data_IF_008607580330
#
_entry.id   IF_008607580330
#
_cell.length_a   1.000
_cell.length_b   1.000
_cell.length_c   1.000
_cell.angle_alpha   90.00
_cell.angle_beta   90.00
_cell.angle_gamma   90.00
#
_symmetry.space_group_name_H-M   'P 1'
#
loop_
_entity.id
_entity.type
_entity.pdbx_description
1 polymer ?
#
# COMPACT_ATOMS: atom_id res chain seq x y z
N UNK A 1 -13.75 -16.65 -13.29
CA UNK A 1 -15.12 -15.40 -13.51
C UNK A 1 -15.00 -15.52 -15.27
N UNK A 2 -16.15 -14.84 -15.21
CA UNK A 2 -16.14 -14.35 -16.64
C UNK A 2 -15.94 -13.09 -16.85
N UNK A 3 -14.61 -13.06 -18.09
CA UNK A 3 -14.19 -11.44 -18.22
C UNK A 3 -14.98 -10.33 -18.08
N UNK A 4 -16.63 -10.41 -18.31
CA UNK A 4 -17.56 -9.74 -18.07
C UNK A 4 -17.53 -9.12 -16.28
N UNK A 5 -17.76 -9.95 -15.64
CA UNK A 5 -17.28 -9.92 -13.94
C UNK A 5 -16.32 -8.96 -14.09
N UNK A 6 -15.33 -9.06 -14.15
CA UNK A 6 -13.91 -8.20 -13.88
C UNK A 6 -13.74 -7.19 -14.44
N UNK A 7 -14.59 -6.95 -15.51
CA UNK A 7 -14.67 -5.53 -16.04
C UNK A 7 -15.66 -4.80 -15.37
N UNK A 8 -16.65 -5.91 -15.08
CA UNK A 8 -17.63 -4.84 -14.42
C UNK A 8 -17.50 -3.94 -13.12
N UNK A 9 -16.55 -5.07 -11.77
CA UNK A 9 -15.85 -4.58 -10.61
C UNK A 9 -15.11 -3.74 -11.16
N UNK A 10 -14.02 -3.46 -11.68
CA UNK A 10 -13.06 -2.65 -12.06
C UNK A 10 -13.86 -1.11 -12.32
N UNK A 11 -14.82 -1.62 -13.41
CA UNK A 11 -16.14 0.09 -13.81
C UNK A 11 -16.81 0.06 -12.32
N UNK A 12 -17.08 -0.64 -11.37
CA UNK A 12 -17.46 -0.05 -10.03
C UNK A 12 -17.09 0.78 -9.13
N UNK A 13 -15.74 0.12 -8.97
CA UNK A 13 -14.69 1.04 -7.96
C UNK A 13 -13.88 2.02 -8.72
N UNK A 14 -13.63 2.26 -10.10
CA UNK A 14 -13.35 3.29 -10.91
C UNK A 14 -14.22 4.37 -10.62
N UNK A 15 -15.57 4.45 -10.96
CA UNK A 15 -16.50 4.92 -10.75
C UNK A 15 -16.82 5.77 -9.38
N UNK A 16 -16.61 5.13 -8.04
CA UNK A 16 -16.86 5.16 -6.79
C UNK A 16 -15.69 6.05 -7.06
N UNK A 17 -14.49 5.50 -7.15
CA UNK A 17 -13.41 7.20 -7.28
C UNK A 17 -13.48 8.35 -7.93
N UNK A 18 -13.79 8.52 -9.18
CA UNK A 18 -14.47 9.35 -9.64
C UNK A 18 -15.72 10.66 -8.96
N UNK A 19 -16.24 9.54 -8.32
CA UNK A 19 -16.96 10.16 -7.68
C UNK A 19 -16.83 11.21 -6.09
N UNK A 20 -15.81 10.13 -5.43
CA UNK A 20 -15.29 10.94 -4.81
C UNK A 20 -14.26 12.00 -4.57
N UNK A 21 -13.58 12.27 -5.40
CA UNK A 21 -13.23 13.32 -6.22
C UNK A 21 -13.89 14.06 -6.09
N UNK A 22 -15.26 14.11 -6.15
CA UNK A 22 -15.73 15.08 -6.43
C UNK A 22 -16.70 15.77 -5.14
N UNK A 23 -16.66 14.64 -4.08
CA UNK A 23 -17.62 14.75 -3.65
C UNK A 23 -17.67 15.90 -2.08
N UNK A 24 -16.04 15.97 -1.96
CA UNK A 24 -16.06 16.71 -0.53
C UNK A 24 -16.46 16.18 1.16
N UNK A 25 -16.59 16.47 1.51
CA UNK A 25 -16.48 16.54 3.02
C UNK A 25 -18.13 16.37 3.48
N UNK A 26 -18.72 17.31 2.62
CA UNK A 26 -20.31 17.10 3.17
C UNK A 26 -21.35 16.01 2.08
N UNK A 27 -20.65 15.73 0.90
CA UNK A 27 -21.10 14.63 -0.07
C UNK A 27 -20.49 13.44 0.21
N UNK A 28 -19.59 13.36 0.68
CA UNK A 28 -18.57 11.77 0.98
C UNK A 28 -19.89 10.65 1.66
N UNK A 29 -20.70 10.82 2.30
CA UNK A 29 -21.58 10.03 2.84
C UNK A 29 -22.36 9.21 1.82
N UNK A 30 -22.76 10.82 0.78
CA UNK A 30 -23.93 9.95 -0.71
C UNK A 30 -23.19 8.86 -1.54
N UNK A 31 -22.11 9.38 -1.80
CA UNK A 31 -21.32 8.53 -2.59
C UNK A 31 -20.99 6.89 -1.89
N UNK A 32 -20.58 6.96 -0.90
CA UNK A 32 -20.09 5.84 0.26
C UNK A 32 -21.42 4.86 -0.18
N UNK A 33 -23.05 5.53 0.41
CA UNK A 33 -23.89 4.39 0.46
C UNK A 33 -24.06 4.27 -0.67
N UNK A 34 -24.08 4.66 -2.03
CA UNK A 34 -24.16 4.31 -3.13
C UNK A 34 -23.11 3.09 -3.96
N UNK A 35 -22.09 3.36 -3.50
CA UNK A 35 -21.00 2.47 -3.67
C UNK A 35 -21.00 0.96 -3.00
N UNK A 36 -21.26 1.22 -1.57
CA UNK A 36 -20.96 0.64 -0.81
C UNK A 36 -21.47 -0.18 -0.32
N UNK A 37 -21.73 -1.33 0.18
CA UNK A 37 -22.68 -1.99 1.15
C UNK A 37 -22.47 -1.72 2.39
N UNK A 38 -23.45 -1.66 3.02
CA UNK A 38 -24.38 -1.22 4.32
C UNK A 38 -23.60 -1.56 5.36
N UNK A 39 -23.19 -2.83 5.28
CA UNK A 39 -22.12 -3.78 6.64
C UNK A 39 -20.67 -3.54 5.94
N UNK A 40 -20.19 -2.98 4.80
CA UNK A 40 -18.90 -2.43 4.45
C UNK A 40 -17.59 -3.11 5.71
N UNK A 41 -16.56 -3.73 5.07
CA UNK A 41 -15.61 -4.27 6.48
C UNK A 41 -14.62 -3.45 5.60
N UNK A 42 -13.97 -2.18 6.29
CA UNK A 42 -12.63 -1.32 6.06
C UNK A 42 -11.68 -1.63 6.92
N UNK A 43 -10.59 -1.80 6.49
CA UNK A 43 -9.19 -2.19 6.79
C UNK A 43 -8.37 -1.19 6.67
N UNK A 44 -7.89 -0.42 7.42
CA UNK A 44 -6.52 0.67 7.36
C UNK A 44 -5.74 0.66 8.29
N UNK A 45 -4.74 1.69 8.38
CA UNK A 45 -3.28 1.96 9.01
C UNK A 45 -3.89 2.01 10.36
N UNK A 46 -3.33 2.00 11.09
CA UNK A 46 -2.87 2.91 12.67
C UNK A 46 -2.55 4.43 12.55
N UNK A 47 -3.30 5.13 13.13
CA UNK A 47 -4.60 4.95 14.85
C UNK A 47 -5.94 3.89 13.71
N UNK A 48 -6.43 4.17 12.94
CA UNK A 48 -7.75 3.69 12.27
C UNK A 48 -8.61 2.59 12.62
N UNK A 49 -7.59 1.39 12.47
CA UNK A 49 -7.88 0.05 12.39
C UNK A 49 -9.11 -0.43 11.37
N UNK A 50 -9.77 -0.68 12.17
CA UNK A 50 -10.64 -1.61 11.00
C UNK A 50 -12.43 -0.79 11.41
N UNK A 51 -12.93 -0.44 10.70
CA UNK A 51 -14.47 0.44 10.55
C UNK A 51 -15.31 -0.81 9.81
N UNK A 52 -16.56 -0.57 10.65
CA UNK A 52 -17.68 -1.65 10.33
C UNK A 52 -18.83 -0.67 9.85
N UNK A 53 -19.05 -0.71 8.69
CA UNK A 53 -20.30 -0.24 8.01
C UNK A 53 -20.09 1.24 7.49
N UNK A 54 -21.39 1.73 6.78
CA UNK A 54 -20.72 3.33 6.09
C UNK A 54 -20.62 4.36 7.26
N UNK A 55 -21.30 4.75 8.44
CA UNK A 55 -21.31 5.33 9.16
C UNK A 55 -19.83 5.37 9.63
N UNK A 56 -19.49 4.43 10.52
CA UNK A 56 -17.70 4.22 10.55
C UNK A 56 -16.98 4.91 9.44
N UNK A 57 -17.16 3.91 8.31
CA UNK A 57 -16.32 4.21 7.55
C UNK A 57 -16.13 6.08 7.17
N UNK A 58 -17.85 6.53 6.85
CA UNK A 58 -17.74 8.03 7.06
C UNK A 58 -16.78 9.04 7.64
N UNK A 59 -16.76 8.90 9.34
CA UNK A 59 -16.66 9.37 10.07
C UNK A 59 -15.39 8.91 10.82
N UNK A 60 -15.00 7.88 10.17
CA UNK A 60 -13.32 7.32 10.82
C UNK A 60 -12.91 7.77 9.81
N UNK A 61 -12.53 7.68 8.79
CA UNK A 61 -11.42 8.15 7.88
C UNK A 61 -11.69 8.70 6.69
N UNK A 62 -12.85 8.87 5.94
CA UNK A 62 -13.28 9.85 4.32
C UNK A 62 -14.06 11.55 5.28
N UNK A 63 -14.38 11.40 5.88
CA UNK A 63 -14.84 12.83 6.34
C UNK A 63 -13.36 13.27 6.90
N UNK A 64 -13.48 13.00 8.00
CA UNK A 64 -11.71 13.68 8.44
C UNK A 64 -10.16 13.86 7.96
N UNK A 65 -10.17 13.02 6.41
CA UNK A 65 -9.34 13.32 5.22
C UNK A 65 -9.75 14.14 4.49
N UNK A 66 -10.97 14.63 4.23
CA UNK A 66 -11.47 15.36 3.31
C UNK A 66 -11.65 16.75 4.09
N UNK A 67 -11.48 17.25 4.99
CA UNK A 67 -11.65 18.23 6.75
C UNK A 67 -10.74 18.87 6.32
N UNK A 68 -9.64 17.77 6.31
CA UNK A 68 -7.96 18.01 6.38
C UNK A 68 -7.68 18.06 4.81
N UNK A 69 -7.85 17.72 4.19
CA UNK A 69 -7.27 17.96 2.46
C UNK A 69 -8.56 18.66 1.87
N UNK A 70 -9.41 19.20 1.73
CA UNK A 70 -10.55 20.03 1.03
C UNK A 70 -10.64 19.72 -0.62
N UNK A 71 -9.42 20.13 -1.05
CA UNK A 71 -9.15 19.69 -2.46
C UNK A 71 -8.77 18.18 -2.78
N UNK A 72 -8.66 17.71 -2.08
CA UNK A 72 -8.41 16.43 -2.34
C UNK A 72 -8.32 15.96 -3.95
N UNK A 73 -7.79 15.19 -4.16
CA UNK A 73 -7.93 14.73 -5.62
C UNK A 73 -6.30 13.12 -5.47
N UNK A 74 -7.54 11.76 -5.72
CA UNK A 74 -6.91 10.77 -6.32
C UNK A 74 -6.45 10.26 -7.69
N UNK A 75 -5.24 10.98 -7.64
CA UNK A 75 -4.39 10.08 -9.13
C UNK A 75 -3.93 8.48 -8.73
N UNK A 76 -4.31 7.92 -9.84
CA UNK A 76 -4.32 6.00 -9.48
C UNK A 76 -2.71 5.62 -10.68
N UNK A 77 -2.26 5.22 -10.23
CA UNK A 77 -0.93 4.87 -11.53
C UNK A 77 -0.48 3.23 -11.89
N UNK A 78 -1.61 2.43 -11.09
CA UNK A 78 -1.75 0.81 -11.17
C UNK A 78 -3.31 1.00 -11.01
N UNK A 79 -3.80 0.52 -11.57
CA UNK A 79 -5.25 -0.37 -11.49
C UNK A 79 -5.19 -1.64 -12.06
N UNK A 80 -5.06 -2.70 -11.57
CA UNK A 80 -5.75 -3.79 -12.22
C UNK A 80 -6.65 -4.41 -11.49
N UNK A 81 -7.26 -5.70 -11.81
CA UNK A 81 -8.47 -6.63 -11.51
C UNK A 81 -8.20 -7.72 -12.13
N UNK A 82 -8.23 -8.95 -11.48
CA UNK A 82 -8.46 -10.62 -11.76
C UNK A 82 -9.36 -11.58 -11.14
N UNK A 83 -8.99 -12.55 -10.88
CA UNK A 83 -9.50 -13.52 -9.93
C UNK A 83 -10.56 -13.12 -8.84
N UNK A 84 -11.96 -13.91 -8.86
CA UNK A 84 -13.05 -13.52 -8.14
C UNK A 84 -13.50 -11.63 -7.98
N UNK A 85 -13.32 -11.33 -6.69
CA UNK A 85 -13.93 -10.11 -6.60
C UNK A 85 -13.04 -8.82 -6.46
N UNK A 86 -11.68 -9.36 -6.73
CA UNK A 86 -10.54 -8.22 -5.94
C UNK A 86 -10.27 -7.45 -7.13
N UNK A 87 -10.04 -5.99 -6.82
CA UNK A 87 -9.85 -4.77 -7.39
C UNK A 87 -8.69 -4.31 -6.52
N UNK A 88 -7.23 -4.11 -7.17
CA UNK A 88 -5.78 -3.45 -7.03
C UNK A 88 -5.59 -2.56 -7.64
N UNK A 89 -4.89 -1.47 -6.29
CA UNK A 89 -4.80 -0.20 -7.21
C UNK A 89 -3.46 0.13 -6.19
N UNK A 90 -2.31 1.02 -7.08
CA UNK A 90 -1.62 1.88 -6.28
C UNK A 90 -1.76 2.98 -6.54
N UNK A 91 -1.37 4.45 -6.25
CA UNK A 91 -1.44 5.71 -6.46
C UNK A 91 -0.65 6.81 -5.20
N UNK A 92 -1.48 8.20 -5.60
CA UNK A 92 -1.59 9.12 -4.29
C UNK A 92 -2.79 10.30 -4.71
N UNK A 93 -2.92 10.25 -3.14
CA UNK A 93 -3.92 11.74 -2.85
C UNK A 93 -2.66 12.59 -3.06
N UNK A 94 -3.57 13.55 -3.56
CA UNK A 94 -2.73 14.78 -3.20
C UNK A 94 -3.67 16.17 -3.06
N UNK A 95 -3.73 16.57 -2.05
CA UNK A 95 -4.35 18.09 -1.75
C UNK A 95 -3.47 19.27 -0.68
N UNK A 96 -4.60 19.85 -0.57
CA UNK A 96 -3.82 21.37 0.31
C UNK A 96 -3.75 20.86 2.08
N UNK A 97 -2.72 20.25 2.48
CA UNK A 97 -2.79 20.30 4.28
C UNK A 97 -3.73 21.12 4.68
N UNK A 98 -4.82 21.88 5.00
CA UNK A 98 -5.21 22.68 5.20
C UNK A 98 -5.67 22.82 7.16
N UNK A 99 -6.16 21.53 7.41
CA UNK A 99 -5.93 21.54 8.70
C UNK A 99 -5.35 19.86 9.30
N UNK A 100 -5.24 19.52 10.87
CA UNK A 100 -4.71 18.74 10.89
C UNK A 100 -5.39 17.22 10.85
N UNK A 101 -4.37 16.27 10.77
CA UNK A 101 -5.05 15.28 9.84
C UNK A 101 -3.88 13.94 11.37
N UNK A 102 -4.86 13.04 11.86
CA UNK A 102 -3.96 11.82 12.87
C UNK A 102 -2.99 12.57 14.15
N UNK A 103 -3.35 14.03 14.18
CA UNK A 103 -2.09 14.69 14.84
C UNK A 103 -1.09 15.32 14.37
N UNK A 104 -1.19 15.21 13.22
CA UNK A 104 -0.20 15.69 11.98
C UNK A 104 -0.68 17.25 11.83
N UNK A 105 0.38 18.01 12.42
CA UNK A 105 0.28 19.69 11.99
C UNK A 105 -0.06 20.33 10.76
N UNK A 106 -0.67 20.79 10.36
CA UNK A 106 -1.33 21.29 8.82
C UNK A 106 0.16 22.48 8.08
N UNK A 107 0.05 22.32 7.58
CA UNK A 107 1.31 22.62 6.47
C UNK A 107 0.62 24.02 6.17
N UNK A 108 -0.22 23.81 5.25
CA UNK A 108 -1.16 25.19 4.49
C UNK A 108 -0.71 24.98 2.97
N UNK A 109 0.53 23.51 2.53
CA UNK A 109 1.00 23.31 1.35
C UNK A 109 0.07 22.13 0.81
N UNK A 110 0.48 21.79 -0.34
CA UNK A 110 -0.10 20.65 -1.24
C UNK A 110 1.09 19.50 -0.86
N UNK A 111 0.00 18.47 -0.13
CA UNK A 111 0.72 17.29 0.20
C UNK A 111 0.66 16.25 -0.46
N UNK A 112 1.30 15.18 -0.99
CA UNK A 112 0.84 13.81 -1.08
C UNK A 112 1.02 13.17 -0.61
N UNK A 113 -0.32 11.96 -0.62
CA UNK A 113 -0.35 10.44 0.11
C UNK A 113 -0.19 9.51 -0.66
N UNK A 114 0.58 9.01 -1.01
CA UNK A 114 0.80 7.60 -1.42
C UNK A 114 0.16 6.83 -0.77
N UNK A 115 -0.70 5.90 -1.85
CA UNK A 115 -1.37 4.14 -1.13
C UNK A 115 -1.69 2.79 -1.84
N UNK A 116 -1.75 2.16 -1.35
CA UNK A 116 -2.13 0.85 -1.64
C UNK A 116 -3.61 0.71 -1.13
N UNK A 117 -4.97 0.02 -2.47
CA UNK A 117 -5.35 -0.19 -1.93
C UNK A 117 -6.00 -1.53 -2.99
N UNK A 118 -6.38 -2.39 -1.99
CA UNK A 118 -7.54 -3.51 -2.67
C UNK A 118 -9.01 -3.28 -2.23
N UNK A 119 -9.63 -3.40 -3.12
CA UNK A 119 -11.87 -3.53 -3.07
C UNK A 119 -11.86 -4.90 -3.72
N UNK A 120 -12.93 -5.46 -2.86
CA UNK A 120 -13.69 -6.28 -2.94
C UNK A 120 -15.07 -6.06 -3.66
N UNK A 121 -15.56 -6.29 -4.88
CA UNK A 121 -17.33 -6.20 -5.23
C UNK A 121 -17.96 -7.44 -5.39
N UNK A 122 -19.35 -7.72 -4.84
CA UNK A 122 -20.06 -8.33 -4.75
C UNK A 122 -20.99 -7.77 -4.92
N UNK A 123 -22.05 -8.21 -6.26
CA UNK A 123 -23.48 -7.85 -6.05
C UNK A 123 -23.67 -6.45 -6.19
N UNK A 124 -22.40 -5.75 -7.39
CA UNK A 124 -21.91 -4.51 -7.40
C UNK A 124 -21.92 -3.40 -6.86
N UNK A 125 -21.67 -3.54 -5.71
CA UNK A 125 -21.40 -3.04 -4.28
C UNK A 125 -19.95 -3.71 -3.70
N UNK A 126 -18.97 -2.03 -2.88
CA UNK A 126 -18.07 -2.51 -2.72
C UNK A 126 -18.38 -3.09 -1.23
N UNK A 127 -17.80 -4.28 -1.03
CA UNK A 127 -18.06 -4.75 0.60
C UNK A 127 -17.35 -4.69 1.64
N UNK A 128 -16.09 -4.64 0.95
CA UNK A 128 -14.65 -4.91 1.91
C UNK A 128 -13.28 -4.39 1.21
N UNK A 129 -12.51 -3.48 2.22
CA UNK A 129 -11.69 -2.52 1.21
C UNK A 129 -10.27 -2.85 2.24
N UNK A 130 -8.94 -3.31 1.38
CA UNK A 130 -7.80 -2.77 2.52
C UNK A 130 -6.96 -1.66 2.03
N UNK A 131 -6.63 -0.39 2.67
CA UNK A 131 -5.99 0.59 2.22
C UNK A 131 -4.50 1.02 3.49
N UNK A 132 -3.65 1.14 2.38
CA UNK A 132 -2.31 1.42 3.15
C UNK A 132 -2.09 3.20 3.04
N UNK A 133 -2.41 3.95 3.11
CA UNK A 133 -2.16 5.20 3.10
C UNK A 133 -0.31 5.56 3.82
N UNK A 134 0.65 6.09 2.82
CA UNK A 134 1.71 6.37 3.66
C UNK A 134 1.46 7.75 4.52
N UNK A 135 1.43 6.78 5.68
CA UNK A 135 1.11 7.96 7.07
C UNK A 135 2.42 8.86 7.40
N UNK A 136 3.47 7.85 7.46
CA UNK A 136 5.07 8.31 7.68
C UNK A 136 5.31 9.27 7.00
N UNK A 137 5.25 9.08 5.23
CA UNK A 137 5.44 10.56 4.42
C UNK A 137 4.77 11.56 4.67
N UNK A 138 3.54 11.64 5.26
CA UNK A 138 2.95 13.16 5.55
C UNK A 138 3.42 13.71 6.70
N UNK A 139 4.14 12.87 8.02
CA UNK A 139 4.96 13.42 8.95
C UNK A 139 5.97 14.10 8.57
N UNK A 140 6.59 13.23 7.13
CA UNK A 140 8.08 13.58 6.87
C UNK A 140 7.63 14.90 5.72
N UNK A 141 7.22 15.21 5.11
CA UNK A 141 6.61 16.32 4.30
C UNK A 141 5.76 17.46 5.29
N UNK A 142 5.44 17.52 6.26
CA UNK A 142 4.76 18.22 7.40
C UNK A 142 6.34 18.81 8.14
N UNK A 143 7.45 18.32 8.17
CA UNK A 143 9.15 18.44 8.42
C UNK A 143 9.44 18.34 9.28
N UNK A 144 8.44 16.84 9.92
CA UNK A 144 9.01 15.88 11.07
C UNK A 144 10.11 14.68 10.54
N UNK A 145 11.50 14.41 11.27
CA UNK A 145 12.35 13.45 10.74
C UNK A 145 12.56 12.51 11.97
N UNK A 146 11.24 11.18 12.07
CA UNK A 146 11.05 10.81 13.19
C UNK A 146 11.90 9.55 12.94
N UNK A 147 12.76 9.32 12.34
CA UNK A 147 13.60 8.12 11.63
C UNK A 147 14.64 8.58 11.06
N UNK A 148 15.71 7.90 11.52
CA UNK A 148 16.82 7.95 10.25
C UNK A 148 17.02 8.04 9.09
N UNK A 149 17.73 9.06 7.93
CA UNK A 149 17.61 8.81 7.42
C UNK A 149 17.83 7.44 5.95
N UNK A 150 16.53 7.32 5.31
CA UNK A 150 16.50 5.95 4.68
C UNK A 150 17.37 5.62 3.33
N UNK A 151 17.41 4.87 3.42
CA UNK A 151 18.74 4.21 2.41
C UNK A 151 18.22 4.35 1.12
N UNK A 152 16.76 4.59 0.42
CA UNK A 152 16.32 4.67 -0.67
C UNK A 152 15.82 6.06 -0.75
N UNK A 153 15.61 6.39 -1.82
CA UNK A 153 15.15 7.80 -2.50
C UNK A 153 13.42 8.17 -1.83
N UNK A 154 13.17 8.92 -0.78
CA UNK A 154 11.94 9.63 -0.68
C UNK A 154 11.19 10.38 -1.48
N UNK A 155 10.19 10.13 -2.01
CA UNK A 155 9.59 11.08 -2.65
C UNK A 155 8.45 10.15 -3.44
N UNK A 156 7.98 10.99 -4.40
CA UNK A 156 6.29 10.43 -5.07
C UNK A 156 6.77 9.28 -5.74
N UNK A 157 5.74 8.52 -5.74
CA UNK A 157 5.89 6.60 -6.60
C UNK A 157 5.72 7.31 -7.99
N UNK A 158 5.67 7.06 -8.94
CA UNK A 158 6.22 7.48 -10.18
C UNK A 158 5.08 5.72 -10.63
N UNK A 159 4.12 5.93 -11.89
CA UNK A 159 3.25 4.61 -12.49
C UNK A 159 4.19 3.91 -13.39
N UNK A 160 3.66 2.83 -13.47
CA UNK A 160 5.25 2.17 -13.96
C UNK A 160 5.94 2.77 -15.58
N UNK A 161 7.06 2.38 -15.81
CA UNK A 161 7.66 3.08 -17.04
C UNK A 161 6.94 2.76 -18.10
N UNK A 162 5.89 1.91 -18.78
CA UNK A 162 5.51 2.13 -19.59
C UNK A 162 4.12 2.65 -19.71
N UNK A 163 3.99 3.27 -18.90
CA UNK A 163 2.28 4.11 -18.40
C UNK A 163 1.39 3.66 -19.01
N UNK A 164 1.40 2.33 -18.74
CA UNK A 164 0.15 1.06 -18.90
C UNK A 164 -0.06 0.74 -18.08
N UNK A 165 -0.75 1.14 -16.45
CA UNK A 165 -0.57 0.72 -15.65
C UNK A 165 -2.03 0.81 -15.30
N UNK A 166 -3.03 1.12 -15.73
CA UNK A 166 -4.58 1.63 -15.46
C UNK A 166 -5.19 0.68 -16.19
N UNK A 167 -5.30 -0.17 -15.94
CA UNK A 167 -6.45 -1.53 -17.04
C UNK A 167 -8.05 -1.51 -16.48
N UNK A 168 -8.90 -0.80 -17.40
CA UNK A 168 -10.04 -0.51 -17.27
C UNK A 168 -10.71 -1.81 -17.34
N UNK A 169 -10.02 -2.52 -18.73
CA UNK A 169 -10.60 -3.50 -19.49
C UNK A 169 -10.38 -4.88 -18.76
N UNK A 170 -10.70 -5.91 -18.96
CA UNK A 170 -10.33 -6.92 -18.28
C UNK A 170 -9.24 -7.30 -19.16
N UNK A 171 -7.41 -8.40 -18.95
CA UNK A 171 -6.91 -8.63 -19.69
C UNK A 171 -6.69 -10.08 -19.92
N UNK A 172 -6.05 -10.33 -20.75
CA UNK A 172 -5.48 -11.83 -20.76
C UNK A 172 -4.76 -13.00 -19.42
N UNK A 173 -6.11 -13.77 -19.09
CA UNK A 173 -5.81 -14.40 -17.94
C UNK A 173 -4.76 -15.51 -17.80
N UNK A 174 -4.39 -15.90 -18.79
CA UNK A 174 -3.41 -16.39 -18.99
C UNK A 174 -1.81 -15.89 -18.54
N UNK A 175 -1.88 -14.67 -19.47
CA UNK A 175 -0.93 -13.82 -18.86
C UNK A 175 -0.80 -13.21 -17.53
N UNK A 176 -1.71 -13.02 -16.78
CA UNK A 176 -2.01 -12.33 -15.51
C UNK A 176 -1.35 -13.41 -14.51
N UNK A 177 -1.80 -14.76 -14.84
CA UNK A 177 -1.17 -16.04 -14.12
C UNK A 177 -0.30 -16.37 -13.92
N UNK A 178 0.30 -16.13 -15.01
CA UNK A 178 1.68 -16.09 -15.26
C UNK A 178 2.55 -15.22 -14.48
N UNK A 179 1.95 -14.23 -14.30
CA UNK A 179 3.09 -12.71 -14.05
C UNK A 179 2.98 -13.16 -12.21
N UNK A 180 1.60 -13.25 -11.88
CA UNK A 180 1.43 -14.10 -10.33
C UNK A 180 2.31 -15.20 -10.23
N UNK A 181 2.09 -16.20 -11.15
CA UNK A 181 3.15 -17.10 -10.32
C UNK A 181 4.65 -16.56 -10.52
N UNK A 182 5.03 -15.83 -11.44
CA UNK A 182 6.46 -15.45 -11.49
C UNK A 182 6.63 -14.80 -9.97
N UNK A 183 5.98 -13.55 -9.81
CA UNK A 183 6.08 -13.16 -8.34
C UNK A 183 5.99 -14.18 -7.65
N UNK A 184 4.82 -14.96 -6.88
CA UNK A 184 5.08 -15.97 -5.67
C UNK A 184 6.20 -17.33 -6.02
N UNK A 185 7.09 -17.20 -7.29
CA UNK A 185 8.17 -18.12 -7.17
C UNK A 185 9.35 -17.22 -6.59
N UNK A 186 9.44 -16.11 -7.05
CA UNK A 186 10.13 -14.41 -6.74
C UNK A 186 10.16 -14.58 -5.28
N UNK A 187 9.49 -14.43 -4.67
CA UNK A 187 9.06 -14.24 -3.25
C UNK A 187 9.46 -15.36 -2.06
N UNK A 188 9.48 -16.42 -2.68
CA UNK A 188 9.91 -17.66 -1.98
C UNK A 188 11.07 -18.10 -2.23
N UNK A 189 11.94 -17.07 -3.23
CA UNK A 189 13.51 -17.30 -3.69
C UNK A 189 13.91 -15.99 -2.54
N UNK A 190 13.27 -15.30 -1.80
CA UNK A 190 13.93 -13.74 -1.37
C UNK A 190 14.87 -14.22 -0.54
N UNK A 191 15.25 -15.15 0.20
CA UNK A 191 16.10 -15.65 1.46
C UNK A 191 17.30 -16.49 0.22
N UNK A 192 17.46 -16.46 -0.39
CA UNK A 192 18.59 -17.27 -1.37
C UNK A 192 18.84 -16.19 -2.36
N UNK A 193 20.24 -17.11 -2.55
CA UNK A 193 21.21 -15.39 -4.00
C UNK A 193 20.72 -15.89 -4.91
N UNK A 194 20.08 -16.26 -5.08
CA UNK A 194 19.66 -16.62 -6.70
C UNK A 194 18.15 -15.53 -7.07
N UNK A 195 18.24 -14.34 -6.48
CA UNK A 195 16.90 -13.27 -7.33
C UNK A 195 17.36 -12.89 -8.14
N UNK A 196 18.43 -12.86 -9.26
CA UNK A 196 18.90 -12.65 -10.06
C UNK A 196 18.16 -13.13 -11.49
N UNK A 197 17.53 -14.63 -11.11
CA UNK A 197 17.10 -14.99 -11.59
C UNK A 197 15.22 -14.97 -12.03
N UNK A 198 14.75 -13.90 -11.23
CA UNK A 198 13.50 -13.46 -10.88
C UNK A 198 13.45 -11.64 -11.29
N UNK A 199 14.43 -11.29 -10.87
CA UNK A 199 14.62 -9.79 -11.17
C UNK A 199 15.56 -9.43 -12.26
N UNK A 200 14.84 -8.17 -12.97
CA UNK A 200 16.01 -7.53 -13.82
C UNK A 200 17.17 -6.66 -12.91
N UNK A 201 18.38 -7.26 -13.01
CA UNK A 201 19.28 -7.00 -12.22
C UNK A 201 19.63 -5.36 -11.87
N UNK A 202 19.54 -5.04 -13.39
CA UNK A 202 19.85 -4.04 -13.47
C UNK A 202 19.23 -2.30 -13.82
N UNK A 203 17.75 -2.43 -13.70
CA UNK A 203 17.17 -1.85 -14.46
C UNK A 203 15.90 -1.94 -13.24
N UNK A 204 15.72 -2.90 -12.56
CA UNK A 204 14.78 -3.24 -11.39
C UNK A 204 14.32 -1.85 -10.80
N UNK A 205 13.15 -1.69 -10.15
CA UNK A 205 13.05 -0.72 -9.04
C UNK A 205 11.97 -1.29 -8.48
N UNK A 206 12.21 -0.97 -7.38
CA UNK A 206 11.60 -1.13 -5.75
C UNK A 206 11.08 0.02 -4.98
N UNK A 207 9.90 0.00 -5.27
CA UNK A 207 9.25 1.35 -4.34
C UNK A 207 8.50 1.32 -3.54
N UNK A 208 9.54 1.66 -2.21
CA UNK A 208 9.10 1.23 -0.84
C UNK A 208 8.84 2.48 0.05
N UNK A 209 7.64 2.42 0.99
CA UNK A 209 7.17 3.29 1.97
C UNK A 209 8.13 4.75 2.60
N UNK A 210 7.70 5.25 2.57
CA UNK A 210 8.51 6.35 3.63
C UNK A 210 9.83 5.48 4.55
N UNK A 211 10.30 6.24 5.52
CA UNK A 211 11.63 5.24 6.09
C UNK A 211 12.23 4.15 5.12
N UNK A 212 11.99 4.01 4.18
CA UNK A 212 12.78 2.94 3.78
C UNK A 212 13.03 3.83 2.42
N UNK A 213 12.31 3.99 1.43
CA UNK A 213 12.51 4.90 -0.16
C UNK A 213 12.14 4.03 -1.25
N UNK A 214 12.57 4.77 -2.26
CA UNK A 214 13.10 3.91 -3.64
C UNK A 214 14.54 3.03 -3.97
N UNK A 215 14.90 2.08 -3.88
CA UNK A 215 15.38 1.65 -4.26
C UNK A 215 15.69 0.67 -5.69
N UNK A 216 17.16 1.09 -6.32
CA UNK A 216 17.26 1.15 -8.10
C UNK A 216 18.05 -0.14 -7.83
N UNK A 217 17.67 -1.01 -9.24
CA UNK A 217 18.89 -2.15 -9.03
C UNK A 217 18.76 -3.37 -8.09
N UNK A 218 18.62 -4.64 -8.41
CA UNK A 218 19.13 -5.72 -7.66
C UNK A 218 19.74 -5.30 -6.28
N UNK A 219 20.93 -4.62 -6.46
CA UNK A 219 22.02 -4.67 -5.59
C UNK A 219 21.38 -3.63 -4.23
N UNK A 220 20.65 -2.38 -4.75
CA UNK A 220 20.30 -1.72 -3.94
C UNK A 220 19.47 -2.22 -3.74
N UNK A 221 18.61 -2.85 -4.34
CA UNK A 221 17.13 -3.41 -3.13
C UNK A 221 17.55 -4.74 -2.12
N UNK A 222 18.65 -5.32 -2.43
CA UNK A 222 19.41 -5.93 -1.70
C UNK A 222 20.12 -5.22 -0.22
N UNK A 223 20.58 -4.38 -0.42
CA UNK A 223 21.39 -3.58 0.32
C UNK A 223 20.53 -2.32 1.43
N UNK A 224 19.38 -2.01 0.83
CA UNK A 224 18.58 -0.89 1.22
C UNK A 224 17.50 -1.36 1.53
N UNK A 225 17.23 -2.77 1.64
CA UNK A 225 15.54 -3.47 2.15
C UNK A 225 15.64 -4.46 2.34
N UNK A 226 16.52 -5.65 1.70
CA UNK A 226 15.94 -7.50 1.96
C UNK A 226 17.02 -7.24 3.47
N UNK A 227 18.21 -7.24 2.81
CA UNK A 227 19.32 -7.01 4.13
C UNK A 227 19.14 -6.43 5.28
N UNK A 228 18.64 -5.32 5.56
CA UNK A 228 18.31 -4.66 6.73
C UNK A 228 16.69 -5.89 7.32
N UNK A 229 15.75 -5.91 6.52
CA UNK A 229 14.46 -6.62 6.95
C UNK A 229 15.07 -8.00 7.40
N UNK A 230 15.84 -8.49 6.67
CA UNK A 230 16.35 -10.05 6.92
C UNK A 230 17.18 -9.83 8.53
N UNK A 231 17.78 -9.14 8.48
CA UNK A 231 18.16 -8.71 9.96
C UNK A 231 17.45 -8.42 11.31
N UNK A 232 16.83 -7.81 10.93
CA UNK A 232 15.65 -7.28 11.92
C UNK A 232 14.51 -8.54 12.43
N UNK A 233 14.05 -9.26 11.29
CA UNK A 233 13.05 -10.64 11.07
C UNK A 233 13.94 -11.39 10.29
N UNK A 234 14.41 -12.42 11.11
CA UNK A 234 15.39 -13.47 10.19
C UNK A 234 14.76 -14.46 9.66
N UNK A 235 15.10 -15.32 8.84
CA UNK A 235 13.93 -16.47 9.13
C UNK A 235 13.54 -17.32 9.66
N UNK A 236 14.64 -17.68 11.08
CA UNK A 236 14.48 -18.31 11.90
C UNK A 236 13.53 -17.77 13.31
N UNK A 237 13.32 -16.80 13.14
CA UNK A 237 12.55 -15.89 14.06
C UNK A 237 11.20 -15.52 13.35
N UNK A 238 10.85 -15.76 11.48
CA UNK A 238 9.87 -16.15 11.55
C UNK A 238 8.50 -16.88 12.10
N UNK A 239 7.42 -16.91 12.24
CA UNK A 239 6.08 -17.39 12.20
C UNK A 239 5.55 -17.98 11.22
N UNK A 240 5.22 -16.49 10.05
CA UNK A 240 5.23 -17.28 8.58
C UNK A 240 5.12 -15.92 7.88
N UNK A 241 5.06 -16.25 6.98
CA UNK A 241 5.58 -15.30 5.87
C UNK A 241 4.59 -15.63 4.53
N UNK A 242 4.21 -14.51 3.96
CA UNK A 242 3.90 -15.13 2.57
C UNK A 242 2.46 -15.11 2.57
N UNK A 243 1.50 -14.54 3.26
CA UNK A 243 -0.04 -14.83 3.90
C UNK A 243 -0.75 -14.17 3.25
N UNK A 244 -1.81 -14.50 2.32
CA UNK A 244 -2.42 -12.99 1.33
C UNK A 244 -3.79 -13.38 1.93
N UNK A 245 -4.62 -12.05 1.87
CA UNK A 245 -5.79 -12.24 1.97
C UNK A 245 -6.54 -11.96 0.81
N UNK A 246 -5.92 -11.30 -0.48
CA UNK A 246 -6.52 -11.50 -1.58
C UNK A 246 -5.05 -10.88 -2.47
N UNK A 247 -5.68 -11.85 -3.76
CA UNK A 247 -4.57 -11.71 -4.62
C UNK A 247 -5.60 -11.24 -5.95
N UNK A 248 -4.51 -10.48 -7.34
CA UNK A 248 -4.98 -10.10 -8.31
C UNK A 248 -3.99 -9.90 -9.48
N UNK A 249 -4.10 -10.56 -10.74
CA UNK A 249 -3.53 -10.67 -11.55
C UNK A 249 -3.89 -9.92 -12.72
N UNK A 250 -3.34 -9.67 -13.53
CA UNK A 250 -4.29 -8.96 -14.51
C UNK A 250 -2.70 -8.52 -15.85
N UNK A 251 -2.81 -9.37 -16.80
CA UNK A 251 -1.62 -8.77 -17.89
C UNK A 251 -0.39 -8.81 -17.33
N UNK A 252 0.75 -8.23 -17.96
CA UNK A 252 1.80 -7.72 -16.73
C UNK A 252 2.10 -7.71 -15.50
N UNK A 253 0.71 -7.45 -14.90
CA UNK A 253 0.77 -6.98 -13.20
C UNK A 253 -0.21 -8.31 -12.76
N UNK A 254 0.71 -8.42 -11.32
CA UNK A 254 -0.01 -9.40 -10.26
C UNK A 254 0.25 -8.30 -8.77
N UNK A 255 -0.74 -8.29 -7.80
CA UNK A 255 -0.50 -7.95 -6.78
C UNK A 255 -1.41 -8.89 -5.58
N UNK A 256 -1.12 -8.34 -4.43
CA UNK A 256 -1.75 -9.34 -3.24
C UNK A 256 -1.76 -8.19 -2.03
N UNK A 257 -2.35 -8.50 -1.07
CA UNK A 257 -2.52 -7.87 -0.02
C UNK A 257 -2.23 -8.96 1.46
N UNK A 258 -2.06 -8.40 1.87
CA UNK A 258 -1.29 -9.24 3.43
C UNK A 258 -1.98 -8.88 4.68
N UNK A 259 -2.52 -9.44 5.79
CA UNK A 259 -3.16 -8.91 7.05
C UNK A 259 -3.28 -9.06 8.19
N UNK A 260 -2.12 -9.54 8.51
CA UNK A 260 -0.71 -9.27 7.82
C UNK A 260 0.02 -10.12 6.81
N UNK A 261 0.79 -9.89 6.37
CA UNK A 261 1.35 -10.73 5.17
C UNK A 261 2.79 -11.15 6.03
N UNK A 262 3.50 -11.03 6.98
CA UNK A 262 4.56 -11.59 7.96
C UNK A 262 4.25 -11.34 9.09
N UNK A 263 4.25 -12.79 10.03
CA UNK A 263 4.70 -12.35 11.27
C UNK A 263 5.90 -12.58 11.66
N UNK A 264 6.70 -12.30 12.87
CA UNK A 264 7.90 -12.88 13.37
C UNK A 264 8.29 -12.30 14.24
N UNK A 265 9.80 -12.40 14.76
CA UNK A 265 10.09 -11.85 16.18
C UNK A 265 11.07 -10.66 15.66
N UNK A 266 11.18 -9.67 16.13
CA UNK A 266 12.48 -8.21 16.04
C UNK A 266 12.94 -8.58 16.81
N UNK A 267 14.53 -9.45 15.88
CA UNK A 267 15.20 -9.80 16.89
C UNK A 267 16.86 -9.06 16.20
N UNK A 268 16.79 -8.04 15.46
CA UNK A 268 18.11 -6.92 15.12
C UNK A 268 17.56 -5.68 15.02
N UNK A 269 18.50 -4.95 14.78
CA UNK A 269 18.43 -3.60 14.75
C UNK A 269 17.54 -3.17 13.33
N UNK A 270 16.63 -2.44 13.55
CA UNK A 270 15.68 -1.62 12.19
C UNK A 270 15.37 -0.34 12.19
N UNK A 271 16.13 0.21 11.24
CA UNK A 271 15.53 1.77 11.29
C UNK A 271 16.05 2.59 12.00
N UNK A 272 17.19 2.21 12.98
CA UNK A 272 17.86 2.75 14.13
C UNK A 272 17.09 1.86 15.25
N UNK A 273 16.06 1.39 15.50
CA UNK A 273 15.64 1.26 16.51
C UNK A 273 16.02 -0.58 16.80
N UNK A 274 16.56 -0.60 17.91
CA UNK A 274 17.36 -1.75 18.88
C UNK A 274 16.64 -2.96 18.68
N UNK A 275 16.47 -4.06 18.69
CA UNK A 275 15.76 -4.95 18.71
C UNK A 275 14.89 -5.60 20.12
N UNK A 276 13.86 -5.60 19.63
CA UNK A 276 12.97 -5.85 21.37
C UNK A 276 12.33 -7.08 21.70
N UNK A 277 12.47 -7.90 20.89
CA UNK A 277 11.74 -9.15 20.83
C UNK A 277 10.48 -9.62 21.18
N UNK A 278 9.71 -8.23 20.53
CA UNK A 278 8.51 -8.60 20.18
C UNK A 278 7.90 -8.89 18.81
N UNK A 279 6.67 -9.91 19.01
CA UNK A 279 6.05 -10.10 17.93
C UNK A 279 5.79 -9.41 16.86
N UNK A 280 6.04 -8.57 15.75
CA UNK A 280 5.54 -8.07 14.83
C UNK A 280 4.83 -8.66 13.74
N UNK A 281 3.38 -8.04 13.12
CA UNK A 281 2.79 -8.13 12.42
C UNK A 281 3.29 -7.41 11.16
N UNK A 282 3.12 -7.30 9.88
CA UNK A 282 3.89 -6.80 8.55
C UNK A 282 2.26 -6.63 7.85
N UNK A 283 1.70 -5.85 7.55
CA UNK A 283 0.39 -5.66 6.74
C UNK A 283 1.20 -4.60 5.93
N UNK A 284 1.23 -5.32 4.63
CA UNK A 284 1.60 -4.74 3.44
C UNK A 284 0.66 -5.17 1.97
N UNK A 285 1.04 -4.62 0.71
CA UNK A 285 0.73 -4.43 -0.63
C UNK A 285 2.00 -4.69 -1.38
N UNK A 286 1.67 -6.05 -1.97
CA UNK A 286 2.90 -5.39 -3.17
C UNK A 286 2.41 -5.65 -4.24
N UNK A 287 2.43 -4.62 -5.14
CA UNK A 287 2.41 -4.74 -6.63
C UNK A 287 3.43 -5.04 -8.06
N UNK A 288 3.39 -6.14 -8.30
CA UNK A 288 4.34 -6.37 -9.44
C UNK A 288 4.39 -5.82 -10.93
N UNK A 289 4.79 -5.31 -11.62
CA UNK A 289 4.91 -5.79 -12.93
C UNK A 289 6.35 -6.63 -14.08
N UNK A 290 5.40 -7.07 -14.50
CA UNK A 290 6.20 -8.04 -15.30
C UNK A 290 6.70 -7.30 -16.93
N UNK A 291 8.09 -7.96 -16.90
CA UNK A 291 8.33 -7.72 -18.23
C UNK A 291 9.15 -9.15 -18.98
N UNK A 292 8.83 -9.59 -19.78
CA UNK A 292 9.45 -11.16 -20.62
C UNK A 292 9.21 -11.65 -19.08
N UNK A 293 10.52 -12.45 -19.26
CA UNK A 293 10.34 -13.48 -17.63
C UNK A 293 10.69 -13.00 -16.62
N UNK A 294 10.92 -11.89 -16.39
CA UNK A 294 11.36 -10.82 -15.15
C UNK A 294 10.34 -9.44 -14.44
N UNK A 295 10.68 -9.88 -13.37
CA UNK A 295 10.02 -8.74 -12.26
C UNK A 295 10.70 -7.61 -12.83
N UNK A 296 9.95 -6.27 -13.22
CA UNK A 296 11.16 -4.73 -13.30
C UNK A 296 10.79 -3.84 -12.46
N UNK A 297 9.41 -3.50 -11.70
CA UNK A 297 9.05 -2.80 -11.23
C UNK A 297 8.07 -3.40 -9.60
N UNK A 298 8.30 -2.85 -8.74
CA UNK A 298 7.15 -3.31 -7.79
C UNK A 298 7.05 -2.23 -6.88
N UNK A 299 6.09 -2.13 -6.23
CA UNK A 299 5.25 -1.09 -5.45
C UNK A 299 5.04 -1.66 -4.15
N UNK A 300 5.35 -1.27 -3.12
CA UNK A 300 5.25 -2.27 -2.01
C UNK A 300 4.64 -0.60 -0.63
N UNK A 301 3.83 -0.66 -0.67
CA UNK A 301 3.02 -0.33 0.83
C UNK A 301 2.74 -0.59 1.70
N UNK A 302 3.34 -0.54 2.93
CA UNK A 302 3.77 -1.12 4.36
C UNK A 302 3.19 0.05 5.34
N UNK A 303 2.02 -0.77 6.21
CA UNK A 303 1.79 -0.24 7.21
C UNK A 303 3.03 0.19 8.43
N UNK A 304 3.98 1.38 7.89
CA UNK A 304 5.10 1.32 9.02
C UNK A 304 4.79 1.46 9.82
N UNK A 305 3.73 2.53 10.55
CA UNK A 305 3.50 3.17 11.44
C UNK A 305 2.34 2.38 12.72
N UNK A 306 2.14 1.09 11.63
CA UNK A 306 1.52 -0.11 12.71
C UNK A 306 2.85 -0.89 13.40
N UNK A 307 3.50 -0.97 11.94
CA UNK A 307 4.65 -2.18 12.16
C UNK A 307 5.85 -1.24 13.10
N UNK A 308 6.02 -0.30 13.49
CA UNK A 308 7.09 0.56 14.15
C UNK A 308 6.60 0.44 16.00
N UNK A 309 5.52 0.89 16.11
CA UNK A 309 4.64 0.60 17.32
C UNK A 309 4.87 -0.89 17.90
N UNK A 310 4.52 -1.78 17.14
CA UNK A 310 5.15 -3.25 17.76
C UNK A 310 6.65 -3.59 18.06
N UNK A 311 7.00 -2.56 17.25
CA UNK A 311 8.74 -2.59 17.80
C UNK A 311 9.22 -1.38 18.83
N UNK A 312 7.73 -0.94 19.96
CA UNK A 312 7.90 0.14 20.42
C UNK A 312 8.20 1.14 20.62
N UNK A 313 8.08 1.74 19.26
CA UNK A 313 8.28 3.22 18.79
C UNK A 313 7.01 3.77 17.91
N UNK A 314 6.30 4.31 19.30
CA UNK A 314 5.18 5.02 18.91
C UNK A 314 5.32 6.18 18.34
N UNK A 315 5.26 6.17 16.93
CA UNK A 315 5.58 7.45 15.69
C UNK A 315 4.45 8.52 16.09
N UNK A 316 3.58 8.79 16.91
CA UNK A 316 2.22 9.57 17.15
C UNK A 316 3.24 10.66 18.27
N UNK A 317 3.59 9.65 19.41
CA UNK A 317 4.27 10.02 20.56
C UNK A 317 5.72 10.63 20.40
N UNK A 318 6.07 10.57 19.42
CA UNK A 318 7.55 11.16 18.69
C UNK A 318 7.00 12.41 18.62
N UNK A 319 5.95 12.36 17.42
CA UNK A 319 5.95 13.27 17.26
C UNK A 319 5.10 14.42 17.66
N UNK A 320 4.51 14.09 18.73
CA UNK A 320 3.80 15.47 19.55
C UNK A 320 4.96 15.57 20.19
N UNK A 321 6.12 15.13 20.69
CA UNK A 321 7.18 15.17 21.15
C UNK A 321 8.03 16.48 20.85
N UNK A 322 7.63 16.51 19.49
CA UNK A 322 8.37 17.46 18.22
C UNK A 322 7.35 18.71 18.01
N UNK A 323 6.16 18.32 18.61
CA UNK A 323 5.61 19.86 17.92
C UNK A 323 4.98 20.44 19.46
N UNK A 324 5.40 20.42 21.00
CA UNK A 324 5.52 20.97 21.87
C UNK A 324 7.38 21.78 22.23
#
# INVERSE_FOLDING_TARGET
>A
MSTTQVHENKRIVWEFWQELNQAGAEGVADVIERYCHRDIKWHGPHPIYELDGIEALVSGFWQPLLQSFPDLRRRCDLFIGGHVHWVGAVGQFSGTFARDWLGIPATGRETQIRFGEFSAVHDGKVILTYIIPDVLDVIRQAGFQLLPPSLGEEGPWPGPATGDGVLLTAQDGGEGLSTLHLAKIMCQALDTPDLGQYWDPETMIWYGPSGIGTLRTLAGFENGHETPYRHALPTYARIFQGVHAAEVDDGNYAAWVGWPSIRGIHSGEYLGIPPTGNVVDVRLMDFYRREGELIVENWVPIDMVHMLLQMDFDVFAELRSQVD
#
